data_IF_621475140198
#
_entry.id   IF_621475140198
#
_cell.length_a   1.000
_cell.length_b   1.000
_cell.length_c   1.000
_cell.angle_alpha   90.00
_cell.angle_beta   90.00
_cell.angle_gamma   90.00
#
_symmetry.space_group_name_H-M   'P 1'
#
loop_
_entity.id
_entity.type
_entity.pdbx_description
1 polymer ?
#
# COMPACT_ATOMS: atom_id res chain seq x y z
N UNK A 1 -50.49 -3.43 -16.34
CA UNK A 1 -48.91 -2.83 -14.80
C UNK A 1 -49.09 -1.03 -15.36
N UNK A 2 -49.48 -0.16 -14.31
CA UNK A 2 -49.68 1.13 -14.51
C UNK A 2 -47.60 1.27 -14.80
N UNK A 3 -46.92 2.84 -15.28
CA UNK A 3 -45.88 2.99 -15.16
C UNK A 3 -45.42 3.80 -13.57
N UNK A 4 -46.18 4.09 -13.27
CA UNK A 4 -46.12 4.88 -11.78
C UNK A 4 -45.50 3.62 -10.57
N UNK A 5 -46.30 2.44 -10.71
CA UNK A 5 -45.93 1.03 -9.70
C UNK A 5 -44.32 0.50 -10.31
N UNK A 6 -44.14 0.37 -11.63
CA UNK A 6 -43.11 0.02 -12.04
C UNK A 6 -41.67 1.09 -11.80
N UNK A 7 -42.50 2.09 -11.49
CA UNK A 7 -41.25 3.57 -11.45
C UNK A 7 -40.88 3.05 -9.86
N UNK A 8 -42.05 3.06 -8.74
CA UNK A 8 -41.82 3.12 -7.52
C UNK A 8 -40.58 1.59 -7.14
N UNK A 9 -41.37 0.69 -7.87
CA UNK A 9 -40.31 -0.66 -7.44
C UNK A 9 -38.79 -0.50 -7.94
N UNK A 10 -38.72 -0.05 -8.81
CA UNK A 10 -37.12 0.81 -9.38
C UNK A 10 -36.63 1.74 -8.17
N UNK A 11 -37.04 2.38 -7.99
CA UNK A 11 -36.67 3.52 -7.03
C UNK A 11 -36.07 2.89 -5.75
N UNK A 12 -36.96 1.67 -4.83
CA UNK A 12 -36.78 1.12 -4.24
C UNK A 12 -35.38 0.40 -4.03
N UNK A 13 -35.33 -0.73 -5.54
CA UNK A 13 -34.48 -1.58 -5.71
C UNK A 13 -33.21 -0.60 -6.15
N UNK A 14 -33.08 0.79 -6.23
CA UNK A 14 -31.89 1.41 -6.41
C UNK A 14 -31.59 1.94 -5.01
N UNK A 15 -32.33 2.44 -4.10
CA UNK A 15 -32.44 2.48 -3.20
C UNK A 15 -31.54 1.44 -1.93
N UNK A 16 -31.72 0.29 -2.11
CA UNK A 16 -31.46 -1.02 -1.39
C UNK A 16 -29.93 -1.07 -2.09
N UNK A 17 -29.91 -1.59 -2.92
CA UNK A 17 -28.47 -1.04 -3.88
C UNK A 17 -27.33 -0.11 -3.25
N UNK A 18 -27.90 0.55 -3.24
CA UNK A 18 -26.76 2.33 -2.96
C UNK A 18 -26.49 1.55 -1.37
N UNK A 19 -27.91 1.82 -0.58
CA UNK A 19 -27.24 1.41 0.98
C UNK A 19 -26.31 0.57 1.03
N UNK A 20 -26.53 -0.90 0.57
CA UNK A 20 -25.23 -2.02 0.46
C UNK A 20 -24.05 -1.72 0.55
N UNK A 21 -23.54 -1.28 -0.90
CA UNK A 21 -22.55 -0.29 -1.81
C UNK A 21 -21.83 0.60 -0.63
N UNK A 22 -23.08 1.54 0.24
CA UNK A 22 -22.46 2.51 1.36
C UNK A 22 -21.55 1.48 2.95
N UNK A 23 -22.04 0.55 2.55
CA UNK A 23 -21.32 -0.55 3.81
C UNK A 23 -20.52 -1.45 3.57
N UNK A 24 -20.19 -2.12 1.98
CA UNK A 24 -19.37 -2.75 1.69
C UNK A 24 -18.24 -2.07 1.12
N UNK A 25 -18.53 -1.31 0.52
CA UNK A 25 -17.17 -0.58 0.08
C UNK A 25 -16.39 -0.59 1.55
N UNK A 26 -16.49 0.36 2.50
CA UNK A 26 -15.67 0.78 3.12
C UNK A 26 -15.16 -0.33 4.11
N UNK A 27 -16.11 -1.60 4.02
CA UNK A 27 -15.68 -2.47 5.44
C UNK A 27 -14.75 -3.53 4.46
N UNK A 28 -14.60 -3.49 3.01
CA UNK A 28 -13.22 -3.84 1.78
C UNK A 28 -12.15 -3.04 1.95
N UNK A 29 -12.48 -1.67 1.78
CA UNK A 29 -11.42 -1.17 1.88
C UNK A 29 -10.50 -1.01 3.61
N UNK A 30 -11.39 -1.25 4.53
CA UNK A 30 -10.65 -1.54 6.79
C UNK A 30 -10.10 -2.70 6.13
N UNK A 31 -10.92 -4.15 6.00
CA UNK A 31 -10.08 -5.10 5.40
C UNK A 31 -9.13 -5.48 4.49
N UNK A 32 -9.11 -4.52 3.37
CA UNK A 32 -7.67 -4.09 2.95
C UNK A 32 -6.68 -3.23 3.58
N UNK A 33 -7.41 -2.23 4.18
CA UNK A 33 -6.25 -2.14 5.00
C UNK A 33 -5.17 -2.45 6.09
N UNK A 34 -6.07 -2.98 6.71
CA UNK A 34 -6.11 -4.32 7.88
C UNK A 34 -5.19 -5.27 7.37
N UNK A 35 -5.32 -5.71 6.37
CA UNK A 35 -3.96 -6.75 6.06
C UNK A 35 -2.79 -6.40 5.36
N UNK A 36 -2.85 -5.06 5.07
CA UNK A 36 -1.68 -4.06 4.59
C UNK A 36 -0.82 -4.00 5.66
N UNK A 37 -1.74 -3.56 6.60
CA UNK A 37 -0.92 -3.24 8.06
C UNK A 37 -0.41 -4.08 8.70
N UNK A 38 -0.33 -5.32 8.65
CA UNK A 38 -0.52 -6.60 9.29
C UNK A 38 0.31 -7.53 8.42
N UNK A 39 0.99 -7.00 7.64
CA UNK A 39 1.85 -7.71 6.39
C UNK A 39 3.24 -8.43 7.00
N UNK A 40 3.36 -9.44 7.67
CA UNK A 40 4.56 -10.41 8.17
C UNK A 40 5.80 -9.83 8.11
N UNK A 41 6.43 -9.96 8.54
CA UNK A 41 7.84 -9.54 8.56
C UNK A 41 8.48 -8.57 7.98
N UNK A 42 6.87 -7.33 7.65
CA UNK A 42 7.51 -5.68 7.81
C UNK A 42 6.78 -4.89 8.64
N UNK A 43 5.70 -5.41 9.43
CA UNK A 43 5.75 -4.53 10.56
C UNK A 43 6.37 -4.45 11.28
N UNK A 44 7.16 -4.97 11.71
CA UNK A 44 8.86 -4.94 13.05
C UNK A 44 9.67 -3.16 12.36
N UNK A 45 9.39 -3.18 10.79
CA UNK A 45 10.28 -2.43 10.44
C UNK A 45 9.43 -0.85 10.71
N UNK A 46 10.45 0.06 11.72
CA UNK A 46 10.01 1.76 11.68
C UNK A 46 9.52 2.45 10.48
N UNK A 47 8.85 3.19 10.14
CA UNK A 47 8.33 4.28 9.33
C UNK A 47 6.92 4.21 9.47
N UNK A 48 6.52 5.56 8.69
CA UNK A 48 5.40 6.91 8.64
C UNK A 48 4.21 5.66 8.64
N UNK A 49 3.13 6.79 9.12
CA UNK A 49 2.57 6.17 9.79
C UNK A 49 1.66 6.04 8.55
N UNK A 50 1.13 6.79 7.84
CA UNK A 50 0.57 6.33 5.91
C UNK A 50 1.26 5.22 5.38
N UNK A 51 2.55 5.28 5.45
CA UNK A 51 3.27 4.51 4.86
C UNK A 51 2.52 2.70 5.57
N UNK A 52 2.46 2.58 5.99
CA UNK A 52 1.78 1.33 7.17
C UNK A 52 0.37 1.31 6.30
N UNK A 53 -0.21 2.11 5.78
CA UNK A 53 -1.49 2.26 5.37
C UNK A 53 -1.55 1.77 4.36
N UNK A 54 -0.91 2.93 2.93
CA UNK A 54 -1.15 3.12 1.50
C UNK A 54 0.08 3.11 1.42
N UNK A 55 -0.03 3.26 -0.09
CA UNK A 55 1.60 3.70 -0.88
C UNK A 55 1.40 5.09 -0.99
N UNK A 56 0.52 5.70 -0.85
CA UNK A 56 0.00 7.25 -1.29
C UNK A 56 0.59 8.07 -0.89
N UNK A 57 1.06 8.34 0.54
CA UNK A 57 2.39 8.90 1.10
C UNK A 57 3.45 9.06 0.00
N UNK A 58 3.73 7.82 -0.47
CA UNK A 58 5.24 7.99 -1.36
C UNK A 58 4.94 8.01 -2.39
N UNK A 59 3.80 8.28 -3.28
CA UNK A 59 3.26 8.77 -4.15
C UNK A 59 3.25 10.70 -4.44
N UNK A 60 2.55 10.91 -2.83
CA UNK A 60 2.67 12.78 -2.84
C UNK A 60 4.06 13.17 -2.67
N UNK A 61 4.93 12.43 -2.08
CA UNK A 61 6.12 12.96 -0.80
C UNK A 61 7.94 12.56 -2.93
N UNK A 62 7.14 11.67 -4.02
CA UNK A 62 7.63 11.62 -5.17
C UNK A 62 7.17 12.76 -6.39
N UNK A 63 5.79 13.02 -5.59
CA UNK A 63 5.11 14.10 -6.92
C UNK A 63 5.60 15.19 -6.48
N UNK A 64 5.65 15.82 -5.21
CA UNK A 64 6.52 16.93 -4.87
C UNK A 64 7.86 16.64 -5.02
N UNK A 65 8.53 16.02 -5.62
CA UNK A 65 10.30 16.11 -5.79
C UNK A 65 11.06 15.63 -4.37
N UNK A 66 10.34 15.84 -3.41
CA UNK A 66 11.37 15.64 -1.99
C UNK A 66 11.41 14.10 -1.69
N UNK A 67 11.17 12.95 -1.93
CA UNK A 67 11.49 11.73 -2.16
C UNK A 67 12.75 11.70 -1.48
N UNK A 68 13.69 11.86 -2.14
CA UNK A 68 15.19 11.66 -1.49
C UNK A 68 15.82 12.26 -0.49
N UNK A 69 15.31 13.79 -0.07
CA UNK A 69 15.14 14.14 1.15
C UNK A 69 15.09 13.36 2.22
N UNK A 70 13.18 13.33 2.16
CA UNK A 70 12.78 12.50 2.61
C UNK A 70 12.93 10.88 3.47
N UNK A 71 13.14 10.34 2.32
CA UNK A 71 14.05 9.01 2.12
C UNK A 71 15.67 8.71 3.53
N UNK A 72 16.22 9.90 3.16
CA UNK A 72 17.62 10.53 3.50
C UNK A 72 16.84 10.27 5.51
N UNK A 73 16.54 12.15 5.80
CA UNK A 73 15.79 12.05 6.79
C UNK A 73 15.06 10.88 7.52
N UNK A 74 14.37 9.93 7.11
CA UNK A 74 14.07 8.77 7.65
C UNK A 74 14.92 7.99 8.04
N UNK A 75 16.01 7.59 6.92
CA UNK A 75 17.02 6.56 7.71
C UNK A 75 17.81 6.90 8.10
N UNK A 76 17.98 8.33 8.40
CA UNK A 76 18.87 8.91 9.71
C UNK A 76 18.28 8.81 11.42
N UNK A 77 16.48 9.06 10.86
CA UNK A 77 15.86 8.57 12.44
C UNK A 77 15.62 7.44 12.90
N UNK A 78 15.54 6.74 11.52
CA UNK A 78 15.41 5.23 12.02
C UNK A 78 16.00 4.00 12.05
N UNK A 79 17.72 4.52 11.12
CA UNK A 79 18.29 3.60 10.93
C UNK A 79 18.32 3.03 9.56
N UNK A 80 19.04 1.72 9.54
CA UNK A 80 19.31 1.09 8.60
C UNK A 80 17.97 0.39 7.56
N UNK A 81 16.73 0.11 8.18
CA UNK A 81 15.60 -0.08 7.62
C UNK A 81 14.53 0.79 7.66
N UNK A 82 14.08 1.03 7.00
CA UNK A 82 12.46 1.78 6.75
C UNK A 82 11.49 1.48 5.97
N UNK A 83 10.26 1.42 6.61
CA UNK A 83 9.07 1.11 5.76
C UNK A 83 8.89 2.24 5.01
N UNK A 84 8.70 1.89 3.41
CA UNK A 84 7.79 2.89 2.59
C UNK A 84 6.60 3.02 2.26
N UNK A 85 6.56 1.43 2.33
CA UNK A 85 5.20 1.20 2.27
C UNK A 85 4.39 -0.28 2.82
N UNK A 86 3.45 -0.36 2.26
CA UNK A 86 2.81 -1.83 3.01
C UNK A 86 3.49 -3.05 3.08
N UNK A 87 4.18 -3.20 2.01
CA UNK A 87 4.79 -4.07 1.78
C UNK A 87 6.39 -4.07 1.00
N UNK A 88 7.02 -3.14 1.32
CA UNK A 88 7.99 -2.22 0.81
C UNK A 88 9.13 -1.72 1.92
N UNK A 89 10.30 -1.89 1.55
CA UNK A 89 10.84 -1.69 3.18
C UNK A 89 12.33 -1.08 2.20
N UNK A 90 12.60 0.27 2.58
CA UNK A 90 13.97 0.59 2.31
C UNK A 90 15.26 0.30 3.31
N UNK A 91 16.22 -0.15 2.35
CA UNK A 91 17.47 -0.71 2.98
C UNK A 91 18.90 -0.18 2.36
N UNK A 92 19.71 0.53 3.91
CA UNK A 92 20.86 1.03 3.45
C UNK A 92 21.53 0.22 4.07
N UNK A 93 21.71 -1.04 4.40
CA UNK A 93 22.66 -1.85 5.54
C UNK A 93 23.35 -2.16 4.01
N UNK A 94 24.71 -2.67 3.81
CA UNK A 94 25.77 -2.78 3.36
C UNK A 94 25.38 -4.26 2.47
N UNK A 95 25.56 -5.22 3.83
CA UNK A 95 25.82 -6.75 3.77
C UNK A 95 24.34 -6.90 3.66
N UNK A 96 22.94 -6.73 3.67
CA UNK A 96 21.99 -6.78 3.21
C UNK A 96 21.59 -6.70 1.71
N UNK A 97 22.25 -5.50 1.11
CA UNK A 97 22.39 -4.84 -0.19
C UNK A 97 23.33 -6.08 -1.18
N UNK A 98 24.42 -6.23 -0.45
CA UNK A 98 25.24 -7.65 -1.40
C UNK A 98 24.13 -9.06 -1.20
N UNK A 99 23.55 -9.55 -0.40
CA UNK A 99 22.84 -10.21 -0.31
C UNK A 99 21.50 -10.14 -1.55
N UNK A 100 21.01 -8.94 -1.42
CA UNK A 100 19.81 -8.74 -2.25
C UNK A 100 20.59 -8.72 -3.51
N UNK A 101 20.98 -7.86 -4.00
CA UNK A 101 22.11 -7.66 -5.66
C UNK A 101 22.77 -9.56 -5.71
N UNK A 102 23.04 -10.11 -5.04
CA UNK A 102 24.07 -11.03 -4.92
C UNK A 102 23.52 -11.98 -6.33
N UNK A 103 24.23 -12.25 -6.90
CA UNK A 103 23.97 -13.10 -8.38
C UNK A 103 23.52 -14.70 -7.76
N UNK A 104 22.21 -14.82 -8.44
CA UNK A 104 21.34 -15.96 -8.02
C UNK A 104 20.73 -16.62 -6.44
N UNK A 105 19.73 -15.12 -6.06
CA UNK A 105 19.43 -15.28 -4.95
C UNK A 105 18.34 -15.03 -5.29
N UNK A 106 17.31 -15.22 -5.75
CA UNK A 106 15.78 -15.55 -6.04
C UNK A 106 15.14 -14.45 -6.41
N UNK A 107 15.78 -13.04 -6.21
CA UNK A 107 14.89 -11.71 -6.51
C UNK A 107 14.57 -11.14 -7.68
N UNK A 108 13.38 -10.72 -7.99
CA UNK A 108 13.05 -10.79 -9.29
C UNK A 108 12.89 -9.12 -9.67
N UNK A 109 13.88 -8.86 -9.78
CA UNK A 109 13.75 -7.03 -10.49
C UNK A 109 12.60 -7.14 -10.86
N UNK A 110 11.94 -6.32 -10.89
CA UNK A 110 10.59 -5.86 -11.00
C UNK A 110 10.77 -4.32 -12.23
N UNK A 111 10.17 -4.84 -13.61
CA UNK A 111 10.77 -4.42 -14.32
C UNK A 111 9.16 -2.99 -14.80
N UNK A 112 9.24 -1.51 -13.99
CA UNK A 112 8.49 -0.60 -13.92
C UNK A 112 8.70 0.35 -12.99
N UNK A 113 9.11 1.25 -13.00
CA UNK A 113 9.45 2.93 -12.40
C UNK A 113 8.83 2.59 -10.88
N UNK A 114 10.01 2.97 -10.32
CA UNK A 114 9.25 2.59 -8.97
C UNK A 114 10.07 0.60 -8.36
N UNK A 115 11.74 1.04 -7.89
CA UNK A 115 12.05 -0.37 -7.19
C UNK A 115 11.46 -0.65 -6.36
N UNK A 116 10.43 -1.51 -5.92
CA UNK A 116 9.96 -2.23 -5.06
C UNK A 116 10.76 -3.65 -5.21
N UNK A 117 11.14 -3.86 -4.57
CA UNK A 117 11.79 -5.39 -4.33
C UNK A 117 10.69 -6.06 -3.65
N UNK A 118 9.77 -7.16 -4.41
CA UNK A 118 9.27 -8.31 -3.62
C UNK A 118 9.55 -9.38 -3.83
N UNK A 119 10.10 -10.06 -2.55
CA UNK A 119 9.92 -11.58 -2.42
C UNK A 119 9.39 -12.52 -3.02
N UNK A 120 9.69 -13.31 -3.96
CA UNK A 120 8.64 -14.11 -4.58
C UNK A 120 8.32 -15.15 -3.40
N UNK A 121 7.25 -15.05 -3.39
CA UNK A 121 6.42 -16.64 -3.06
C UNK A 121 6.92 -17.93 -3.63
#
# INVERSE_FOLDING_TARGET
MNKTSVMAMISDLMAFSAQYIFIVVPLLIIIHLTRNYFTPGVCVVPGPFLAKISNLWRFFDVANGSAETTLYNLHRRHGDYVRLGPNVVSVWNLDALKIIYGINKGYKKVSVVVGALQCGR
#
